data_IF_150995659212
#
_entry.id   IF_150995659212
#
_cell.length_a   1.000
_cell.length_b   1.000
_cell.length_c   1.000
_cell.angle_alpha   90.00
_cell.angle_beta   90.00
_cell.angle_gamma   90.00
#
_symmetry.space_group_name_H-M   'P 1'
#
loop_
_entity.id
_entity.type
_entity.pdbx_description
1 polymer ?
#
# COMPACT_ATOMS: atom_id res chain seq x y z
N UNK A 1 51.64 25.97 0.87
CA UNK A 1 51.38 27.53 1.05
C UNK A 1 50.13 28.12 0.95
N UNK A 2 49.32 28.68 2.17
CA UNK A 2 48.65 29.43 2.83
C UNK A 2 47.29 29.33 2.08
N UNK A 3 46.47 29.49 2.93
CA UNK A 3 45.69 30.02 3.91
C UNK A 3 44.26 30.90 2.80
N UNK A 4 43.17 31.26 3.39
CA UNK A 4 42.72 32.32 4.31
C UNK A 4 41.10 31.84 4.65
N UNK A 5 40.80 31.25 5.21
CA UNK A 5 39.80 31.53 6.29
C UNK A 5 38.91 33.22 5.98
N UNK A 6 37.88 33.46 6.12
CA UNK A 6 37.15 34.66 6.74
C UNK A 6 35.91 34.09 6.38
N UNK A 7 35.01 33.81 7.37
CA UNK A 7 34.26 34.45 8.44
C UNK A 7 33.19 35.67 7.61
N UNK A 8 31.93 35.47 8.61
CA UNK A 8 30.60 36.55 9.34
C UNK A 8 29.71 36.46 8.79
N UNK A 9 28.66 36.70 9.49
CA UNK A 9 28.28 36.88 10.68
C UNK A 9 26.40 37.14 10.88
N UNK A 10 26.34 36.44 11.98
CA UNK A 10 24.82 36.43 12.85
C UNK A 10 24.30 37.93 12.46
N UNK A 11 23.11 37.93 12.35
CA UNK A 11 22.10 39.12 13.08
C UNK A 11 21.05 38.58 13.06
N UNK A 12 20.68 38.58 14.38
CA UNK A 12 19.75 38.28 15.72
C UNK A 12 19.08 39.71 14.76
N UNK A 13 17.52 39.60 15.32
CA UNK A 13 16.54 40.57 15.42
C UNK A 13 15.28 39.72 16.05
N UNK A 14 15.40 40.11 16.99
CA UNK A 14 13.80 39.66 18.09
C UNK A 14 12.99 40.73 18.45
N UNK A 15 11.74 40.98 18.25
CA UNK A 15 10.65 41.89 18.33
C UNK A 15 9.72 41.20 18.67
N UNK A 16 9.25 41.14 19.83
CA UNK A 16 8.41 41.32 21.31
C UNK A 16 7.09 41.69 20.52
N UNK A 17 6.45 40.79 21.62
CA UNK A 17 4.82 40.98 22.14
C UNK A 17 4.31 41.84 22.11
N UNK A 18 2.46 41.62 22.04
CA UNK A 18 1.45 42.77 22.52
C UNK A 18 0.75 41.66 22.98
N UNK A 19 0.28 41.30 24.15
CA UNK A 19 -1.03 41.08 24.76
C UNK A 19 -2.32 42.05 24.71
N UNK A 20 -3.35 41.50 24.58
CA UNK A 20 -4.41 41.99 25.00
C UNK A 20 -5.44 40.95 25.35
N UNK A 21 -5.75 40.67 26.78
CA UNK A 21 -6.57 40.29 27.28
C UNK A 21 -8.06 41.37 27.29
N UNK A 22 -9.16 40.71 27.27
CA UNK A 22 -10.53 41.20 28.12
C UNK A 22 -11.62 40.50 27.60
N UNK A 23 -12.75 39.71 27.90
CA UNK A 23 -12.89 39.99 29.03
C UNK A 23 -14.20 38.87 28.93
N UNK A 24 -14.64 38.47 30.65
CA UNK A 24 -15.58 37.22 30.83
C UNK A 24 -16.97 37.62 30.20
N UNK A 25 -17.94 36.43 30.45
CA UNK A 25 -19.34 36.47 30.02
C UNK A 25 -19.86 35.34 30.70
N UNK A 26 -19.94 34.90 31.69
CA UNK A 26 -20.96 33.56 32.32
C UNK A 26 -22.32 34.07 32.35
N UNK A 27 -23.18 33.19 32.04
CA UNK A 27 -24.05 32.49 32.66
C UNK A 27 -25.05 31.23 31.71
N UNK A 28 -24.79 30.84 33.36
CA UNK A 28 -25.98 29.22 33.72
C UNK A 28 -27.01 28.40 32.70
N UNK A 29 -26.96 27.44 32.98
CA UNK A 29 -28.17 26.57 32.48
C UNK A 29 -29.34 27.03 33.31
N UNK A 30 -30.48 26.47 32.70
CA UNK A 30 -31.04 24.94 33.48
C UNK A 30 -31.51 23.98 32.49
N UNK A 31 -31.81 23.05 33.29
CA UNK A 31 -32.57 21.57 32.70
C UNK A 31 -33.82 21.58 32.88
N UNK A 32 -34.71 20.70 31.98
CA UNK A 32 -35.96 20.43 32.21
C UNK A 32 -35.92 19.24 31.44
N UNK A 33 -36.06 17.76 32.43
CA UNK A 33 -37.14 16.83 32.88
C UNK A 33 -38.12 16.53 31.60
N UNK A 34 -38.13 14.94 31.51
CA UNK A 34 -39.06 13.90 31.07
C UNK A 34 -40.00 14.39 31.30
N UNK A 35 -41.35 13.61 30.56
CA UNK A 35 -41.88 12.28 31.04
C UNK A 35 -41.97 11.24 29.68
N UNK A 36 -41.91 9.81 30.26
CA UNK A 36 -42.28 8.75 29.45
C UNK A 36 -43.67 8.74 29.95
N UNK A 37 -44.01 7.53 28.97
CA UNK A 37 -45.07 7.00 29.43
C UNK A 37 -45.18 5.53 28.35
N UNK A 38 -44.93 4.57 28.62
CA UNK A 38 -45.97 3.20 28.96
C UNK A 38 -47.00 2.71 27.74
N UNK A 39 -46.47 2.05 26.84
CA UNK A 39 -47.17 0.08 27.49
C UNK A 39 -48.29 -0.09 26.48
N UNK A 40 -48.40 -1.14 25.97
CA UNK A 40 -48.92 -1.89 26.20
C UNK A 40 -49.13 -3.27 25.22
N UNK A 41 -48.51 -4.56 25.60
CA UNK A 41 -49.02 -5.88 25.79
C UNK A 41 -50.10 -6.20 24.47
N UNK A 42 -49.79 -7.43 24.08
CA UNK A 42 -50.49 -8.91 23.96
C UNK A 42 -49.95 -9.55 22.49
N UNK A 43 -49.20 -10.96 22.59
CA UNK A 43 -49.96 -12.13 23.00
C UNK A 43 -50.38 -12.95 22.21
N UNK A 44 -50.47 -13.94 21.39
CA UNK A 44 -50.61 -15.23 20.91
C UNK A 44 -50.11 -15.65 19.97
N UNK A 45 -49.11 -16.66 19.91
CA UNK A 45 -49.44 -18.10 20.60
C UNK A 45 -50.08 -18.99 19.29
N UNK A 46 -48.86 -20.17 18.91
CA UNK A 46 -48.99 -21.13 18.52
C UNK A 46 -49.70 -21.38 17.07
N UNK A 47 -49.09 -22.43 16.03
CA UNK A 47 -49.03 -23.45 15.41
C UNK A 47 -47.48 -24.33 15.18
N UNK A 48 -46.82 -25.11 15.67
CA UNK A 48 -45.95 -26.51 15.68
C UNK A 48 -46.74 -27.03 14.30
N UNK A 49 -45.83 -27.54 12.78
CA UNK A 49 -46.09 -28.55 12.21
C UNK A 49 -44.78 -28.98 11.72
N UNK A 50 -44.38 -29.76 12.30
CA UNK A 50 -42.88 -30.89 11.89
C UNK A 50 -43.35 -31.21 10.31
N UNK A 51 -42.32 -31.24 9.45
CA UNK A 51 -42.51 -32.49 8.59
C UNK A 51 -40.88 -32.30 7.80
N UNK A 52 -40.55 -33.10 8.29
CA UNK A 52 -39.45 -34.25 7.12
C UNK A 52 -38.29 -33.55 6.55
N UNK A 53 -36.94 -33.86 6.67
CA UNK A 53 -35.73 -34.10 5.79
C UNK A 53 -36.37 -34.39 4.28
N UNK A 54 -35.61 -33.18 3.46
CA UNK A 54 -34.74 -33.72 2.26
C UNK A 54 -33.36 -33.27 2.31
N UNK A 55 -32.53 -33.91 2.22
CA UNK A 55 -31.12 -33.66 2.03
C UNK A 55 -31.07 -33.53 0.30
N UNK A 56 -30.71 -32.24 0.49
CA UNK A 56 -30.51 -31.63 -1.01
C UNK A 56 -29.14 -31.53 -0.86
N UNK A 57 -27.96 -31.97 -1.82
CA UNK A 57 -26.98 -31.96 -1.84
C UNK A 57 -26.71 -30.66 -2.76
N UNK A 58 -25.82 -29.72 -2.23
CA UNK A 58 -25.69 -28.13 -2.72
C UNK A 58 -24.68 -28.75 -3.54
N UNK A 59 -24.46 -29.17 -4.65
CA UNK A 59 -23.64 -29.24 -5.56
C UNK A 59 -23.47 -27.34 -5.65
N UNK A 60 -22.45 -26.89 -5.37
CA UNK A 60 -21.54 -25.41 -5.65
C UNK A 60 -21.16 -25.67 -7.29
N UNK A 61 -22.28 -25.09 -8.28
CA UNK A 61 -21.92 -24.92 -9.23
C UNK A 61 -21.00 -23.58 -8.90
N UNK A 62 -19.66 -24.15 -9.51
CA UNK A 62 -18.89 -22.78 -9.94
C UNK A 62 -19.03 -22.27 -11.11
N UNK A 63 -20.04 -20.72 -10.82
CA UNK A 63 -20.21 -20.17 -11.77
C UNK A 63 -19.06 -19.46 -12.44
N UNK A 64 -18.37 -19.84 -13.56
CA UNK A 64 -17.58 -18.47 -13.23
C UNK A 64 -17.97 -17.03 -13.86
N UNK A 65 -17.84 -16.55 -13.20
CA UNK A 65 -18.24 -14.97 -13.49
C UNK A 65 -17.39 -14.86 -14.59
N UNK A 66 -18.42 -14.82 -15.90
CA UNK A 66 -17.93 -13.97 -17.26
C UNK A 66 -17.09 -12.82 -16.82
N UNK A 67 -15.93 -12.40 -17.26
CA UNK A 67 -16.02 -10.81 -16.91
C UNK A 67 -15.76 -10.19 -17.65
N UNK A 68 -16.80 -9.25 -18.06
CA UNK A 68 -17.54 -8.28 -18.99
C UNK A 68 -15.97 -7.67 -19.65
N UNK A 69 -15.92 -8.17 -20.94
CA UNK A 69 -15.07 -7.17 -21.71
C UNK A 69 -14.99 -5.76 -21.42
N UNK A 70 -14.26 -5.09 -21.35
CA UNK A 70 -14.17 -3.28 -21.89
C UNK A 70 -14.84 -2.94 -23.22
N UNK A 71 -15.70 -2.33 -22.99
CA UNK A 71 -15.94 -1.05 -23.90
C UNK A 71 -15.56 0.13 -24.04
N UNK A 72 -15.06 0.29 -25.15
CA UNK A 72 -14.44 1.59 -25.42
C UNK A 72 -15.21 2.45 -25.97
N UNK A 73 -15.58 3.89 -26.04
CA UNK A 73 -14.57 4.45 -24.92
C UNK A 73 -15.15 4.03 -23.48
N UNK A 74 -13.88 4.53 -22.62
CA UNK A 74 -14.26 3.81 -21.32
C UNK A 74 -13.38 5.19 -20.51
N UNK A 75 -14.30 5.61 -19.44
CA UNK A 75 -13.87 6.68 -18.59
C UNK A 75 -13.63 6.14 -17.06
N UNK A 76 -12.36 6.13 -16.73
CA UNK A 76 -11.68 5.13 -15.12
C UNK A 76 -11.70 6.37 -14.47
N UNK A 77 -11.76 6.16 -12.80
CA UNK A 77 -11.44 7.04 -11.54
C UNK A 77 -10.39 6.33 -11.42
N UNK A 78 -9.15 7.24 -11.76
CA UNK A 78 -7.64 6.75 -11.05
C UNK A 78 -7.70 7.07 -9.27
N UNK A 79 -6.67 6.05 -9.12
CA UNK A 79 -6.22 6.48 -7.78
C UNK A 79 -5.88 7.68 -6.82
N UNK A 80 -5.39 8.82 -7.80
CA UNK A 80 -5.96 10.29 -7.50
C UNK A 80 -7.36 10.81 -7.34
N UNK A 81 -8.18 10.01 -7.95
CA UNK A 81 -9.53 10.34 -8.11
C UNK A 81 -9.45 10.95 -9.38
N UNK A 82 -8.77 11.23 -10.47
CA UNK A 82 -8.94 12.04 -11.52
C UNK A 82 -9.57 11.11 -12.81
N UNK A 83 -10.30 11.64 -13.61
CA UNK A 83 -11.06 10.95 -14.49
C UNK A 83 -10.07 10.79 -15.61
N UNK A 84 -9.93 9.50 -16.11
CA UNK A 84 -9.04 9.32 -17.03
C UNK A 84 -10.25 8.42 -18.38
N UNK A 85 -10.13 8.82 -19.71
CA UNK A 85 -10.78 8.31 -20.96
C UNK A 85 -9.79 7.77 -21.41
N UNK A 86 -10.11 6.65 -21.87
CA UNK A 86 -9.57 5.56 -22.82
C UNK A 86 -10.30 5.58 -24.01
N UNK A 87 -10.21 6.25 -25.51
CA UNK A 87 -10.89 5.84 -26.61
C UNK A 87 -10.75 4.41 -27.21
N UNK A 88 -9.70 3.97 -26.94
CA UNK A 88 -9.42 2.65 -27.34
C UNK A 88 -8.88 1.61 -26.14
N UNK A 89 -8.60 0.22 -26.25
CA UNK A 89 -8.17 -0.62 -25.45
C UNK A 89 -6.77 -0.17 -26.25
N UNK A 90 -5.59 -0.12 -25.32
CA UNK A 90 -3.78 0.24 -25.47
C UNK A 90 -3.57 -0.49 -25.92
N UNK A 91 -2.33 -0.46 -26.94
CA UNK A 91 -1.94 -1.20 -27.55
C UNK A 91 -0.20 -0.72 -27.31
N UNK A 92 0.20 -0.03 -26.66
CA UNK A 92 1.40 0.71 -26.39
C UNK A 92 1.12 1.29 -24.73
N UNK A 93 2.13 0.91 -23.87
CA UNK A 93 1.98 0.59 -22.39
C UNK A 93 3.74 1.37 -22.18
N UNK A 94 3.53 2.05 -21.34
CA UNK A 94 4.52 2.91 -20.54
C UNK A 94 4.46 2.74 -19.03
N UNK A 95 5.01 1.81 -18.35
CA UNK A 95 5.19 1.78 -16.47
C UNK A 95 6.32 2.83 -16.17
N UNK A 96 5.90 3.44 -15.25
CA UNK A 96 6.84 4.09 -14.49
C UNK A 96 7.29 4.25 -13.46
N UNK A 97 6.79 2.82 -12.37
CA UNK A 97 6.98 1.83 -11.30
C UNK A 97 6.79 0.91 -11.13
N UNK A 98 7.36 -0.33 -11.17
CA UNK A 98 7.78 -1.24 -10.39
C UNK A 98 6.34 -2.45 -10.07
N UNK A 99 5.66 -1.73 -9.17
CA UNK A 99 4.47 -2.51 -8.69
C UNK A 99 3.51 -2.83 -10.31
N UNK A 100 3.55 -1.55 -11.04
CA UNK A 100 2.11 -2.10 -11.67
C UNK A 100 2.96 -2.36 -13.16
N UNK A 101 4.46 -2.52 -13.15
CA UNK A 101 4.81 -3.23 -14.06
C UNK A 101 5.28 -4.70 -14.10
N UNK A 102 5.14 -5.04 -12.64
CA UNK A 102 4.77 -6.65 -12.40
C UNK A 102 3.60 -7.22 -12.94
N UNK A 103 2.61 -6.22 -12.33
CA UNK A 103 1.20 -6.82 -12.75
C UNK A 103 0.80 -6.57 -14.40
N UNK A 104 1.58 -5.52 -14.55
CA UNK A 104 1.39 -5.84 -16.48
C UNK A 104 2.11 -7.24 -16.95
N UNK A 105 3.15 -7.48 -15.99
CA UNK A 105 3.77 -9.09 -16.93
C UNK A 105 2.86 -10.22 -16.11
N UNK A 106 2.22 -10.07 -15.20
CA UNK A 106 1.28 -11.33 -14.60
C UNK A 106 0.03 -11.36 -15.54
N UNK A 107 -0.55 -9.84 -15.62
CA UNK A 107 -1.55 -10.00 -17.02
C UNK A 107 -1.63 -10.83 -18.22
N UNK A 108 -0.06 -10.52 -18.62
CA UNK A 108 -0.06 -11.37 -19.86
C UNK A 108 0.23 -10.15 -21.04
N UNK A 109 1.14 -8.34 -20.18
CA UNK A 109 0.56 -7.49 -21.37
C UNK A 109 2.46 -6.95 -21.89
N UNK A 110 3.35 -7.73 -21.31
CA UNK A 110 4.33 -7.67 -21.63
C UNK A 110 4.93 -7.45 -23.06
N UNK A 111 4.35 -7.78 -23.92
CA UNK A 111 4.53 -7.20 -25.13
C UNK A 111 3.81 -5.76 -25.55
N UNK A 112 2.91 -5.48 -25.08
CA UNK A 112 2.69 -3.93 -24.98
C UNK A 112 3.42 -2.96 -24.78
N UNK A 113 4.22 -3.38 -23.70
CA UNK A 113 5.27 -2.08 -22.56
C UNK A 113 6.15 -1.79 -24.06
N UNK A 114 6.52 -0.37 -24.16
CA UNK A 114 7.40 0.06 -24.67
C UNK A 114 8.48 1.19 -23.84
N UNK A 115 8.23 1.02 -23.03
CA UNK A 115 8.78 1.60 -21.73
C UNK A 115 8.55 1.53 -20.29
N UNK A 116 9.49 1.13 -19.33
CA UNK A 116 9.80 0.83 -18.16
C UNK A 116 10.43 1.74 -17.00
N UNK A 117 10.07 1.46 -15.69
CA UNK A 117 10.90 2.19 -14.79
C UNK A 117 12.37 2.08 -14.71
N UNK A 118 13.00 2.81 -14.25
CA UNK A 118 14.78 2.80 -13.81
C UNK A 118 15.03 1.29 -13.00
N UNK A 119 16.22 0.62 -13.71
CA UNK A 119 16.61 -0.53 -12.78
C UNK A 119 15.95 -1.11 -12.91
N UNK A 120 15.26 -1.55 -14.32
CA UNK A 120 14.29 -2.55 -14.69
C UNK A 120 15.09 -4.25 -14.34
N UNK A 121 16.78 -3.84 -14.57
CA UNK A 121 17.94 -4.83 -15.10
C UNK A 121 18.05 -5.20 -13.22
N UNK A 122 17.68 -4.59 -12.39
CA UNK A 122 18.45 -5.17 -10.95
C UNK A 122 16.83 -6.38 -10.41
N UNK A 123 16.06 -5.96 -10.90
CA UNK A 123 14.90 -6.68 -10.84
C UNK A 123 14.59 -8.33 -11.09
N UNK A 124 15.14 -9.18 -10.30
CA UNK A 124 14.91 -10.86 -10.38
C UNK A 124 14.20 -11.19 -10.74
N UNK A 125 13.03 -10.88 -10.65
CA UNK A 125 11.30 -11.23 -11.63
C UNK A 125 11.36 -10.60 -12.59
N UNK A 126 11.98 -9.84 -13.17
CA UNK A 126 11.56 -9.56 -14.65
C UNK A 126 12.81 -10.06 -15.68
N UNK A 127 13.74 -10.63 -15.22
CA UNK A 127 15.30 -11.47 -15.64
C UNK A 127 14.16 -13.07 -15.71
N UNK A 128 13.63 -13.16 -15.11
CA UNK A 128 12.67 -14.72 -15.01
C UNK A 128 11.69 -14.80 -15.69
N UNK A 129 10.50 -13.75 -15.59
CA UNK A 129 9.37 -13.89 -16.35
C UNK A 129 9.62 -12.70 -17.85
N UNK A 130 9.42 -12.01 -17.81
CA UNK A 130 9.74 -11.09 -18.53
C UNK A 130 11.51 -10.23 -19.28
N UNK A 131 12.56 -11.24 -19.96
CA UNK A 131 13.96 -10.92 -20.10
C UNK A 131 13.68 -9.86 -21.03
N UNK A 132 12.91 -9.84 -22.07
CA UNK A 132 13.29 -8.75 -22.99
C UNK A 132 13.00 -7.14 -22.23
N UNK A 133 11.67 -7.05 -21.14
CA UNK A 133 11.23 -5.83 -20.61
C UNK A 133 12.86 -5.09 -20.20
N UNK A 134 14.25 -5.74 -19.61
CA UNK A 134 15.02 -5.07 -19.56
C UNK A 134 15.63 -4.14 -20.40
N UNK A 135 15.31 -4.64 -21.50
CA UNK A 135 15.91 -3.40 -22.97
C UNK A 135 15.41 -2.50 -23.18
N UNK A 136 13.83 -2.34 -22.92
CA UNK A 136 13.38 -1.46 -22.80
C UNK A 136 13.94 0.33 -22.63
N UNK A 137 13.29 1.28 -23.34
CA UNK A 137 13.65 2.32 -22.91
C UNK A 137 12.88 2.82 -21.42
N UNK A 138 14.22 3.33 -20.52
CA UNK A 138 14.20 3.92 -19.50
C UNK A 138 13.13 4.98 -19.01
N UNK A 139 12.00 5.09 -18.59
CA UNK A 139 11.33 6.63 -18.52
C UNK A 139 11.69 6.89 -17.03
N UNK A 140 12.93 6.74 -16.54
CA UNK A 140 13.47 6.73 -14.74
C UNK A 140 12.81 6.60 -13.96
N UNK A 141 13.07 7.08 -12.63
CA UNK A 141 12.44 6.78 -11.56
C UNK A 141 11.44 7.87 -11.01
N UNK A 142 10.70 7.94 -9.82
CA UNK A 142 10.17 8.44 -9.46
C UNK A 142 10.09 10.02 -8.32
N UNK A 143 11.73 10.17 -8.47
CA UNK A 143 13.01 11.34 -8.32
C UNK A 143 12.85 11.82 -10.05
N UNK A 144 13.63 11.37 -10.78
CA UNK A 144 14.18 11.90 -11.82
C UNK A 144 13.53 11.11 -13.06
N UNK A 145 12.16 11.84 -13.62
CA UNK A 145 10.86 10.82 -14.42
C UNK A 145 11.56 11.90 -15.83
N UNK A 146 11.82 10.83 -16.90
CA UNK A 146 12.00 11.32 -18.20
C UNK A 146 10.67 11.56 -18.76
N UNK A 147 10.17 12.77 -18.06
CA UNK A 147 9.16 13.58 -19.23
C UNK A 147 8.58 13.35 -20.74
N UNK A 148 10.18 13.74 -21.48
CA UNK A 148 10.69 13.81 -22.71
C UNK A 148 10.56 12.25 -23.45
N UNK A 149 11.02 11.76 -22.71
CA UNK A 149 11.54 10.42 -23.19
C UNK A 149 10.39 9.25 -23.41
N UNK A 150 9.50 9.47 -22.28
CA UNK A 150 8.30 9.02 -21.94
C UNK A 150 6.99 9.52 -23.18
N UNK A 151 6.73 10.69 -23.12
CA UNK A 151 6.10 10.98 -24.38
C UNK A 151 6.50 11.03 -25.30
N UNK A 152 8.36 10.84 -26.35
CA UNK A 152 8.51 10.36 -27.26
C UNK A 152 8.29 8.92 -27.64
N UNK A 153 7.86 8.41 -26.47
CA UNK A 153 7.46 6.52 -27.26
C UNK A 153 5.98 6.96 -27.40
N UNK A 154 5.35 7.85 -27.76
CA UNK A 154 3.69 8.03 -28.16
C UNK A 154 3.32 6.42 -27.27
N UNK A 155 3.10 6.63 -26.22
CA UNK A 155 2.08 5.66 -25.76
C UNK A 155 0.65 6.07 -25.80
N UNK A 156 -0.14 4.92 -25.46
CA UNK A 156 -1.76 4.79 -25.77
C UNK A 156 -2.01 5.11 -24.03
N UNK A 157 -1.35 4.30 -23.20
CA UNK A 157 -1.34 4.58 -21.60
C UNK A 157 -0.21 4.51 -20.94
N UNK A 158 -0.23 5.32 -20.40
CA UNK A 158 0.97 5.53 -18.81
C UNK A 158 0.57 5.11 -17.81
N UNK A 159 0.92 4.51 -16.92
CA UNK A 159 0.89 4.36 -15.40
C UNK A 159 2.13 4.72 -14.92
N UNK A 160 1.68 5.62 -13.61
CA UNK A 160 2.43 6.02 -12.57
C UNK A 160 1.84 6.40 -11.41
N UNK A 161 3.10 6.27 -10.14
CA UNK A 161 2.40 6.36 -8.55
C UNK A 161 2.30 8.23 -8.80
N UNK A 162 1.61 8.02 -7.41
CA UNK A 162 1.02 9.62 -7.01
C UNK A 162 2.05 10.42 -7.11
N UNK A 163 2.88 10.04 -6.49
CA UNK A 163 4.42 10.53 -6.47
C UNK A 163 4.55 11.63 -7.80
N UNK A 164 4.19 11.50 -9.00
CA UNK A 164 4.33 11.85 -10.41
C UNK A 164 3.39 12.47 -10.95
N UNK A 165 2.18 13.10 -9.96
CA UNK A 165 1.42 13.93 -10.17
C UNK A 165 1.10 14.59 -10.92
N UNK A 166 2.43 15.61 -10.92
CA UNK A 166 2.68 16.98 -11.74
C UNK A 166 2.99 16.42 -13.12
N UNK A 167 4.00 14.91 -13.92
CA UNK A 167 4.32 14.72 -15.02
C UNK A 167 3.45 13.58 -15.28
N UNK A 168 2.39 13.39 -14.73
CA UNK A 168 0.94 12.83 -15.49
C UNK A 168 0.15 14.34 -16.07
N UNK A 169 0.22 14.95 -15.16
CA UNK A 169 -0.53 16.48 -15.83
C UNK A 169 -0.71 16.59 -16.68
N UNK A 170 1.31 16.81 -17.20
CA UNK A 170 2.17 17.20 -18.34
C UNK A 170 1.80 16.74 -19.91
N UNK A 171 2.14 15.26 -19.03
CA UNK A 171 1.32 14.07 -20.05
C UNK A 171 0.31 14.20 -20.88
N UNK A 172 -0.89 14.18 -19.94
CA UNK A 172 -2.38 14.57 -20.05
C UNK A 172 -2.53 15.84 -21.16
N UNK A 173 -1.89 16.78 -20.63
CA UNK A 173 -1.61 18.33 -21.50
C UNK A 173 -1.16 17.93 -23.10
N UNK A 174 -0.44 16.67 -23.16
CA UNK A 174 0.14 16.43 -24.51
C UNK A 174 -0.52 15.43 -25.39
N UNK A 175 -1.76 14.88 -24.85
CA UNK A 175 -3.19 13.99 -24.76
C UNK A 175 -2.68 12.55 -24.84
N UNK A 176 -1.61 12.71 -23.97
CA UNK A 176 -1.13 10.94 -23.41
C UNK A 176 -2.32 10.86 -22.37
N UNK A 177 -3.03 9.62 -22.24
CA UNK A 177 -3.92 9.25 -21.11
C UNK A 177 -3.05 8.53 -19.86
N UNK A 178 -2.69 8.74 -18.84
CA UNK A 178 -2.06 8.25 -17.62
C UNK A 178 -3.03 8.13 -16.44
N UNK A 179 -2.69 6.93 -15.87
CA UNK A 179 -3.49 6.37 -14.82
C UNK A 179 -2.04 6.67 -13.26
N UNK A 180 -2.99 7.30 -12.33
CA UNK A 180 -2.19 7.32 -10.85
C UNK A 180 -2.58 6.46 -10.54
N UNK A 181 -1.55 5.13 -9.82
CA UNK A 181 -1.71 4.42 -8.75
C UNK A 181 -1.38 4.60 -7.60
N UNK A 182 -1.81 3.78 -6.62
CA UNK A 182 -0.93 3.68 -5.52
C UNK A 182 -1.20 2.36 -4.45
N UNK A 183 -1.03 1.72 -4.60
CA UNK A 183 -0.81 0.03 -4.47
C UNK A 183 -0.12 -0.13 -3.03
N UNK A 184 -0.38 0.85 -1.35
CA UNK A 184 0.60 0.57 -0.51
C UNK A 184 -0.71 0.17 0.53
N UNK A 185 -1.41 -0.51 0.39
CA UNK A 185 -2.40 -1.87 1.39
C UNK A 185 -3.06 -2.65 0.26
N UNK A 186 -3.55 -3.70 1.10
CA UNK A 186 -3.88 -5.04 0.43
C UNK A 186 -5.77 -4.42 -0.57
N UNK A 187 -6.09 -3.20 0.18
CA UNK A 187 -7.11 -2.77 -0.59
C UNK A 187 -7.07 -2.10 -1.99
N UNK A 188 -5.85 -1.66 -1.55
CA UNK A 188 -5.26 -0.46 -2.83
C UNK A 188 -4.80 -0.94 -4.00
N UNK A 189 -4.23 -2.24 -3.80
CA UNK A 189 -3.96 -3.04 -4.41
C UNK A 189 -4.33 -4.07 -5.82
N UNK A 190 -5.67 -4.16 -4.76
CA UNK A 190 -6.74 -4.78 -5.56
C UNK A 190 -7.42 -4.06 -6.85
N UNK A 191 -7.13 -3.12 -5.86
CA UNK A 191 -8.27 -1.91 -6.85
C UNK A 191 -7.10 -1.58 -7.80
N UNK A 192 -5.96 -1.16 -7.78
CA UNK A 192 -4.86 -0.87 -9.08
C UNK A 192 -4.80 -2.36 -9.83
N UNK A 193 -5.24 -3.60 -9.30
CA UNK A 193 -5.55 -4.63 -10.35
C UNK A 193 -6.87 -4.37 -11.23
N UNK A 194 -7.93 -4.32 -10.54
CA UNK A 194 -9.10 -3.64 -11.29
C UNK A 194 -9.13 -2.63 -12.20
N UNK A 195 -8.60 -1.41 -11.69
CA UNK A 195 -8.38 -0.38 -12.56
C UNK A 195 -7.69 -0.91 -13.87
N UNK A 196 -6.20 -1.22 -13.59
CA UNK A 196 -5.47 -1.64 -14.83
C UNK A 196 -5.98 -2.73 -15.72
N UNK A 197 -6.72 -3.56 -15.33
CA UNK A 197 -7.59 -4.67 -16.03
C UNK A 197 -8.63 -3.81 -17.24
N UNK A 198 -9.10 -3.29 -16.16
CA UNK A 198 -10.36 -2.39 -16.65
C UNK A 198 -10.00 -2.09 -18.05
N UNK A 199 -8.85 -1.20 -17.34
CA UNK A 199 -8.33 0.04 -18.55
C UNK A 199 -7.52 -0.84 -20.03
N UNK A 200 -6.98 -1.88 -19.51
CA UNK A 200 -6.44 -2.55 -20.78
C UNK A 200 -6.98 -4.53 -21.11
N UNK A 201 -8.57 -4.03 -21.08
CA UNK A 201 -9.30 -5.60 -21.40
C UNK A 201 -8.96 -6.83 -20.90
N UNK A 202 -8.07 -6.79 -19.63
CA UNK A 202 -7.33 -8.19 -18.86
C UNK A 202 -8.18 -8.73 -17.49
N UNK A 203 -9.84 -8.38 -17.48
CA UNK A 203 -10.15 -8.54 -16.35
C UNK A 203 -10.77 -10.55 -15.98
N UNK A 204 -10.47 -11.01 -16.95
CA UNK A 204 -10.22 -12.69 -16.98
C UNK A 204 -9.32 -12.84 -16.31
N UNK A 205 -8.03 -12.34 -16.81
CA UNK A 205 -6.71 -12.97 -16.10
C UNK A 205 -6.85 -11.90 -14.57
N UNK A 206 -7.07 -10.44 -14.60
CA UNK A 206 -7.15 -10.34 -13.10
C UNK A 206 -7.79 -11.05 -11.63
N UNK A 207 -9.20 -11.21 -12.44
CA UNK A 207 -10.43 -12.15 -11.31
C UNK A 207 -9.54 -13.75 -11.29
N UNK A 208 -8.13 -14.16 -12.04
CA UNK A 208 -7.86 -15.81 -12.24
C UNK A 208 -6.78 -15.47 -10.33
N UNK A 209 -6.33 -14.15 -10.36
CA UNK A 209 -5.25 -13.64 -9.85
C UNK A 209 -5.83 -13.07 -8.21
N UNK A 210 -6.74 -11.84 -8.77
CA UNK A 210 -7.54 -12.13 -7.37
C UNK A 210 -8.05 -13.18 -6.43
N UNK A 211 -8.77 -14.25 -7.50
CA UNK A 211 -9.15 -15.33 -6.59
C UNK A 211 -7.92 -16.23 -6.07
N UNK A 212 -6.56 -16.28 -6.77
CA UNK A 212 -5.48 -17.11 -6.00
C UNK A 212 -5.36 -16.40 -4.98
N UNK A 213 -4.81 -14.41 -5.14
CA UNK A 213 -4.89 -13.96 -3.63
C UNK A 213 -6.16 -14.35 -2.07
N UNK A 214 -6.76 -14.42 -2.77
CA UNK A 214 -7.90 -14.28 -1.68
C UNK A 214 -8.23 -15.95 -1.35
N UNK A 215 -7.92 -17.31 -2.30
CA UNK A 215 -7.58 -18.47 -1.88
C UNK A 215 -6.49 -18.47 -0.59
N UNK A 216 -5.68 -17.81 -0.78
CA UNK A 216 -4.19 -18.27 -0.19
C UNK A 216 -4.39 -16.75 1.17
N UNK A 217 -5.19 -15.62 1.67
CA UNK A 217 -5.23 -15.14 2.47
C UNK A 217 -6.18 -16.53 3.74
N UNK A 218 -7.40 -16.89 2.74
CA UNK A 218 -7.80 -18.10 3.47
C UNK A 218 -7.74 -18.96 4.20
N UNK A 219 -6.62 -19.51 3.21
CA UNK A 219 -5.60 -20.51 3.81
C UNK A 219 -4.89 -20.14 4.59
N UNK A 220 -4.41 -18.56 5.24
CA UNK A 220 -3.34 -18.89 6.24
C UNK A 220 -4.36 -18.44 7.65
N UNK A 221 -5.32 -17.47 6.93
CA UNK A 221 -6.64 -17.18 7.89
C UNK A 221 -6.80 -18.67 8.87
N UNK A 222 -7.47 -19.82 8.27
CA UNK A 222 -7.47 -20.98 8.80
C UNK A 222 -6.73 -21.95 9.63
N UNK A 223 -5.05 -21.77 9.08
CA UNK A 223 -3.99 -22.02 9.91
C UNK A 223 -4.03 -21.38 11.02
N UNK A 224 -3.93 -20.11 11.20
CA UNK A 224 -3.54 -19.32 12.07
C UNK A 224 -5.03 -19.15 13.07
N UNK A 225 -5.67 -19.54 12.63
CA UNK A 225 -6.72 -18.97 13.48
C UNK A 225 -7.13 -19.63 15.21
N UNK A 226 -6.25 -20.17 15.53
CA UNK A 226 -5.59 -20.90 17.10
C UNK A 226 -4.42 -20.17 17.30
N UNK A 227 -3.70 -19.03 16.77
CA UNK A 227 -2.66 -19.09 16.90
C UNK A 227 -2.65 -17.61 17.16
N UNK A 228 -2.52 -17.20 18.88
CA UNK A 228 -1.97 -16.01 18.83
C UNK A 228 -1.16 -15.21 18.36
N UNK A 229 -1.36 -14.11 17.81
CA UNK A 229 -0.36 -13.05 17.23
C UNK A 229 0.75 -12.79 17.94
N UNK A 230 1.92 -12.49 17.82
CA UNK A 230 3.20 -12.70 18.32
C UNK A 230 3.90 -11.18 18.00
N UNK A 231 4.67 -10.21 18.36
CA UNK A 231 4.83 -8.88 18.26
C UNK A 231 6.27 -9.05 17.46
N UNK A 232 6.06 -8.49 15.74
CA UNK A 232 6.83 -8.49 14.73
C UNK A 232 7.63 -6.86 14.78
N UNK A 233 8.72 -7.06 14.69
CA UNK A 233 9.48 -5.10 14.61
C UNK A 233 9.93 -5.67 12.71
N UNK A 234 9.61 -4.91 11.99
CA UNK A 234 10.02 -4.68 10.92
C UNK A 234 11.16 -3.29 10.56
N UNK A 235 12.35 -4.00 10.38
CA UNK A 235 13.66 -3.11 10.41
C UNK A 235 13.60 -2.40 8.92
N UNK A 236 13.89 -1.23 8.64
CA UNK A 236 13.99 -0.85 7.23
C UNK A 236 15.65 -0.71 6.49
N UNK A 237 15.63 -0.76 5.44
CA UNK A 237 17.20 -1.30 4.75
C UNK A 237 17.83 -0.50 4.62
N UNK A 238 17.35 0.94 5.18
CA UNK A 238 18.86 1.75 5.34
C UNK A 238 19.34 2.06 7.16
N UNK A 239 18.09 1.78 7.69
CA UNK A 239 18.24 1.57 8.95
C UNK A 239 17.57 0.50 10.04
N UNK A 240 18.04 0.00 10.66
CA UNK A 240 17.66 -0.84 11.80
C UNK A 240 16.10 -0.26 12.56
N UNK A 241 16.69 1.08 12.95
CA UNK A 241 15.43 2.23 13.79
C UNK A 241 14.66 2.65 12.17
N UNK A 242 14.61 1.98 11.68
CA UNK A 242 13.40 3.09 10.65
C UNK A 242 12.76 1.84 10.26
N UNK A 243 11.06 2.07 11.00
CA UNK A 243 10.36 1.41 10.60
C UNK A 243 8.98 1.60 9.93
N UNK A 244 7.86 0.20 9.33
CA UNK A 244 6.63 1.03 8.68
C UNK A 244 5.81 0.89 9.97
N UNK A 245 4.97 1.93 9.64
CA UNK A 245 3.90 2.00 9.92
C UNK A 245 2.48 1.02 10.40
N UNK A 246 1.35 1.80 10.87
CA UNK A 246 0.23 0.57 10.38
C UNK A 246 -0.30 0.76 9.55
N UNK A 247 -0.49 1.88 8.21
CA UNK A 247 -0.78 1.87 6.75
C UNK A 247 0.28 1.66 5.86
N UNK A 248 1.41 0.73 6.10
CA UNK A 248 2.08 0.32 5.05
C UNK A 248 2.18 -0.75 4.63
N UNK A 249 2.25 -1.32 3.46
CA UNK A 249 1.44 -2.71 2.98
C UNK A 249 2.36 -3.94 4.15
N UNK A 250 3.25 -3.52 3.92
CA UNK A 250 4.26 -4.58 4.90
C UNK A 250 3.71 -4.90 6.69
N UNK A 251 2.91 -4.00 6.85
CA UNK A 251 2.10 -4.34 8.12
C UNK A 251 0.77 -5.19 7.95
N UNK A 252 -0.02 -5.23 6.57
CA UNK A 252 -0.55 -6.46 6.33
C UNK A 252 0.09 -7.58 6.23
N UNK A 253 1.16 -7.66 5.85
CA UNK A 253 1.85 -8.95 5.63
C UNK A 253 2.34 -9.62 6.65
N UNK A 254 2.63 -8.77 8.07
CA UNK A 254 2.88 -9.40 9.30
C UNK A 254 1.54 -9.66 9.79
N UNK A 255 -0.02 -8.91 9.39
CA UNK A 255 -1.07 -9.46 10.15
C UNK A 255 -1.21 -10.93 9.24
N UNK A 256 -0.95 -10.79 7.94
CA UNK A 256 -1.56 -12.02 7.34
C UNK A 256 -0.65 -13.50 7.61
N UNK A 257 0.29 -12.91 8.24
CA UNK A 257 1.43 -14.24 8.60
C UNK A 257 1.04 -14.82 9.87
N UNK A 258 -0.13 -14.24 10.83
CA UNK A 258 -0.42 -13.89 12.23
C UNK A 258 0.42 -13.79 12.81
N UNK A 259 1.55 -12.41 12.61
CA UNK A 259 2.08 -11.26 14.02
C UNK A 259 1.39 -10.13 14.09
N UNK A 260 1.71 -9.31 14.40
CA UNK A 260 1.41 -8.10 15.30
C UNK A 260 2.46 -7.06 15.14
N UNK A 261 2.23 -5.56 14.45
CA UNK A 261 3.13 -4.99 14.05
C UNK A 261 3.57 -4.21 15.48
N UNK A 262 4.73 -4.33 15.72
CA UNK A 262 5.15 -3.69 16.93
C UNK A 262 5.08 -2.17 16.70
N UNK A 263 5.04 -1.92 15.81
CA UNK A 263 4.68 0.16 15.14
C UNK A 263 3.93 0.25 15.41
N UNK A 264 2.47 -0.64 15.31
CA UNK A 264 1.38 -0.27 15.42
C UNK A 264 0.74 1.02 16.21
N UNK A 265 1.20 1.81 17.16
CA UNK A 265 0.95 3.12 17.53
C UNK A 265 1.32 4.13 16.57
N UNK A 266 2.33 4.07 15.97
CA UNK A 266 2.63 5.21 14.74
C UNK A 266 1.69 5.06 13.51
N UNK A 267 0.82 6.41 13.79
CA UNK A 267 -0.47 6.77 12.85
C UNK A 267 -0.25 7.32 11.82
N UNK A 268 0.47 8.56 12.03
CA UNK A 268 0.80 9.61 11.71
C UNK A 268 1.93 9.86 10.02
N UNK A 269 2.54 8.54 10.32
CA UNK A 269 3.35 8.62 8.70
C UNK A 269 3.52 7.23 8.85
N UNK A 270 4.17 7.27 7.10
CA UNK A 270 4.40 5.95 6.57
C UNK A 270 5.52 4.85 6.99
N UNK A 271 6.59 5.46 7.31
CA UNK A 271 7.67 5.44 7.87
C UNK A 271 8.07 5.75 9.22
N UNK A 272 8.59 5.72 9.76
CA UNK A 272 9.38 6.27 11.10
C UNK A 272 10.78 5.88 11.47
N UNK A 273 11.39 6.89 11.77
CA UNK A 273 12.45 6.61 12.72
C UNK A 273 12.37 6.56 14.86
N UNK A 274 12.76 5.58 14.75
CA UNK A 274 12.53 5.36 16.33
C UNK A 274 13.94 5.40 16.92
N UNK A 275 13.87 5.32 18.17
CA UNK A 275 15.34 5.07 18.99
C UNK A 275 15.36 3.51 19.95
N UNK A 276 16.52 2.86 19.60
CA UNK A 276 17.01 1.98 20.63
C UNK A 276 16.17 1.95 21.96
N UNK A 277 15.54 2.86 22.37
CA UNK A 277 14.23 2.74 23.81
C UNK A 277 13.01 2.37 23.57
N UNK A 278 12.75 2.86 22.75
CA UNK A 278 11.85 2.54 21.89
C UNK A 278 11.08 1.02 21.26
N UNK A 279 12.42 0.73 20.79
CA UNK A 279 12.33 -0.32 20.37
C UNK A 279 12.32 -1.72 21.41
N UNK A 280 13.29 -1.47 22.27
CA UNK A 280 13.36 -2.08 23.38
C UNK A 280 11.89 -2.18 24.45
N UNK A 281 11.04 -0.73 24.47
CA UNK A 281 10.04 -0.69 24.89
C UNK A 281 8.89 -1.61 24.64
N UNK A 282 9.00 -1.99 22.73
CA UNK A 282 8.16 -2.41 22.76
C UNK A 282 8.39 -4.40 22.68
N UNK A 283 9.86 -4.32 22.45
CA UNK A 283 10.36 -6.02 22.99
C UNK A 283 9.76 -6.94 21.82
N UNK A 284 10.28 -6.78 20.90
CA UNK A 284 9.29 -7.72 19.57
C UNK A 284 10.15 -8.75 20.03
N UNK A 285 8.77 -9.69 19.61
CA UNK A 285 9.53 -11.25 19.66
C UNK A 285 10.40 -11.81 18.33
N UNK A 286 9.91 -10.94 17.08
CA UNK A 286 10.77 -11.19 15.79
C UNK A 286 10.82 -9.89 15.26
N UNK A 287 12.00 -9.80 15.04
CA UNK A 287 12.80 -8.94 13.82
C UNK A 287 12.94 -9.30 12.41
N UNK A 288 11.77 -8.42 11.60
CA UNK A 288 12.44 -8.72 10.02
C UNK A 288 12.76 -7.65 9.41
N UNK A 289 13.95 -7.77 9.10
CA UNK A 289 14.93 -7.37 8.09
C UNK A 289 14.71 -6.93 6.49
N UNK A 290 14.50 -5.84 6.08
CA UNK A 290 14.05 -5.48 4.20
C UNK A 290 15.54 -6.72 3.81
N UNK A 291 15.04 -7.36 2.31
CA UNK A 291 15.74 -8.17 2.04
C UNK A 291 17.15 -7.18 0.81
N UNK A 292 16.80 -6.20 1.04
CA UNK A 292 17.74 -4.89 0.65
C UNK A 292 18.71 -4.04 2.15
N UNK A 293 18.72 -4.68 2.84
CA UNK A 293 19.10 -3.91 3.95
C UNK A 293 20.59 -3.84 3.79
N UNK A 294 20.86 -2.17 4.22
CA UNK A 294 22.52 -2.28 4.04
C UNK A 294 23.29 -2.62 5.54
N UNK A 295 22.77 -3.75 6.53
CA UNK A 295 23.08 -4.18 7.56
C UNK A 295 22.67 -5.86 7.33
N UNK A 296 23.19 -6.43 8.33
CA UNK A 296 23.13 -7.96 8.36
C UNK A 296 22.17 -8.94 9.34
N UNK A 297 21.75 -9.67 9.36
CA UNK A 297 20.99 -10.46 11.04
C UNK A 297 22.05 -10.66 11.80
N UNK A 298 23.33 -11.07 11.48
CA UNK A 298 24.48 -10.71 12.69
C UNK A 298 24.86 -9.32 12.72
N UNK A 299 24.88 -8.33 12.73
CA UNK A 299 25.00 -6.85 13.35
C UNK A 299 23.81 -7.09 14.02
N UNK A 300 22.61 -7.23 13.80
CA UNK A 300 21.55 -7.16 14.91
C UNK A 300 21.45 -7.86 16.17
N UNK A 301 21.72 -9.40 15.72
CA UNK A 301 22.37 -10.33 16.59
C UNK A 301 23.39 -9.78 17.45
N UNK A 302 24.36 -9.13 17.35
CA UNK A 302 25.42 -8.78 17.84
C UNK A 302 26.01 -7.43 18.64
N UNK A 303 24.19 -6.20 18.02
CA UNK A 303 24.08 -5.20 18.47
C UNK A 303 23.77 -4.87 20.43
N UNK A 304 24.87 -4.28 20.68
CA UNK A 304 25.18 -4.17 22.10
C UNK A 304 23.71 -3.66 22.86
N UNK A 305 23.36 -2.67 22.07
CA UNK A 305 22.03 -1.84 22.42
C UNK A 305 20.92 -2.92 22.51
N UNK A 306 20.59 -4.34 21.73
CA UNK A 306 19.72 -4.84 21.63
C UNK A 306 19.68 -6.12 22.47
N UNK A 307 21.12 -6.30 23.22
CA UNK A 307 21.21 -7.78 24.14
C UNK A 307 19.89 -7.90 24.94
N UNK A 308 19.28 -6.99 25.31
CA UNK A 308 17.76 -6.89 25.71
C UNK A 308 16.74 -7.54 25.30
N UNK A 309 16.46 -7.39 23.83
CA UNK A 309 15.42 -7.32 23.08
C UNK A 309 15.41 -8.79 23.54
N UNK A 310 13.90 -9.42 23.45
CA UNK A 310 13.25 -10.93 23.28
C UNK A 310 13.66 -11.23 21.78
N UNK A 311 13.90 -10.60 21.02
CA UNK A 311 14.05 -11.22 19.51
C UNK A 311 15.49 -11.88 19.30
N UNK A 312 16.31 -10.89 19.72
CA UNK A 312 17.75 -10.77 19.55
C UNK A 312 18.34 -12.38 20.90
N UNK A 313 17.77 -11.79 22.04
CA UNK A 313 17.92 -13.17 23.16
C UNK A 313 17.84 -14.46 22.31
N UNK A 314 17.15 -14.98 21.95
CA UNK A 314 15.77 -16.18 21.24
C UNK A 314 16.42 -16.69 19.60
N UNK A 315 17.48 -15.23 19.29
CA UNK A 315 17.56 -16.08 17.72
C UNK A 315 16.56 -15.42 16.51
N UNK A 316 16.00 -14.62 17.22
CA UNK A 316 14.73 -14.59 16.05
C UNK A 316 14.62 -13.20 15.20
N UNK A 317 16.02 -13.19 14.28
CA UNK A 317 15.68 -12.45 13.22
C UNK A 317 16.29 -12.87 12.20
N UNK A 318 15.51 -12.41 11.28
CA UNK A 318 15.49 -12.76 10.09
C UNK A 318 15.66 -11.58 8.76
N UNK A 319 15.79 -11.96 8.10
CA UNK A 319 16.07 -10.89 6.68
C UNK A 319 15.46 -12.07 5.03
#
# INVERSE_FOLDING_TARGET
MKNTLKKYLSLSIACALLISMIGCGTTSAPAETVPATESVTEQAAETVTETASAETEETAAEEAIEAAETTYPVTLTDQAGREVTLEAEPETIVSGYYIPSSLLIALGLKDKMVGIEAKADKRAIYKLAAPDLIELPSVGTAKEFDLEGCAALSPDLVILPLKLKDAAASLTELGIPVLLVNPESQELLTEMIELVSTATNTQERANELLSYMASQKTMLSDKLADVEPESVYLAGNSSLLSTAGPAMYQSSMIELAGGKNAAEEITDTYWAEISYEQLLAWDPAYIILASDADYTVDDVLNDENLKDCTAVKNGQVYQ
#
